data_IF_861201406070
#
_entry.id   IF_861201406070
#
_cell.length_a   1.000
_cell.length_b   1.000
_cell.length_c   1.000
_cell.angle_alpha   90.00
_cell.angle_beta   90.00
_cell.angle_gamma   90.00
#
_symmetry.space_group_name_H-M   'P 1'
#
loop_
_entity.id
_entity.type
_entity.pdbx_description
1 polymer ?
#
# COMPACT_ATOMS: atom_id res chain seq x y z
N UNK A 1 -10.37 -11.68 0.83
CA UNK A 1 -9.46 -10.83 1.85
C UNK A 1 -8.16 -10.64 1.91
N UNK A 2 -7.69 -12.17 1.29
CA UNK A 2 -6.07 -12.48 1.01
C UNK A 2 -5.40 -11.38 -0.26
N UNK A 3 -6.12 -11.22 -1.27
CA UNK A 3 -6.01 -10.82 -2.63
C UNK A 3 -5.04 -9.33 -2.06
N UNK A 4 -5.87 -8.44 -0.95
CA UNK A 4 -4.98 -6.86 -1.10
C UNK A 4 -4.03 -7.27 -0.22
N UNK A 5 -3.96 -8.00 0.96
CA UNK A 5 -2.97 -8.18 1.45
C UNK A 5 -1.42 -8.66 1.06
N UNK A 6 -2.02 -10.01 -0.14
CA UNK A 6 -0.62 -9.83 -1.00
C UNK A 6 -0.45 -9.27 -1.92
N UNK A 7 -1.16 -8.39 -2.37
CA UNK A 7 -0.74 -7.36 -3.23
C UNK A 7 0.09 -6.00 -2.48
N UNK A 8 -0.37 -6.03 -1.14
CA UNK A 8 0.88 -5.31 -0.95
C UNK A 8 1.93 -5.61 -0.69
N UNK A 9 2.36 -6.79 -0.23
CA UNK A 9 3.31 -7.63 0.11
C UNK A 9 3.99 -7.28 -1.01
N UNK A 10 3.70 -8.07 -2.02
CA UNK A 10 4.47 -7.94 -3.57
C UNK A 10 4.52 -6.28 -4.06
N UNK A 11 3.51 -5.46 -3.50
CA UNK A 11 4.38 -4.47 -4.08
C UNK A 11 5.46 -3.49 -3.06
N UNK A 12 5.36 -4.21 -2.17
CA UNK A 12 6.53 -3.49 -1.28
C UNK A 12 8.31 -4.28 -1.33
N UNK A 13 7.38 -5.68 -1.95
CA UNK A 13 8.80 -6.85 -2.46
C UNK A 13 9.33 -5.75 -3.77
N UNK A 14 8.36 -5.30 -4.37
CA UNK A 14 8.88 -4.95 -5.91
C UNK A 14 9.32 -3.48 -5.34
N UNK A 15 8.89 -2.60 -4.73
CA UNK A 15 9.76 -1.73 -4.39
C UNK A 15 10.85 -1.83 -3.85
N UNK A 16 11.22 -2.86 -3.42
CA UNK A 16 12.70 -3.66 -2.66
C UNK A 16 13.85 -3.72 -3.48
N UNK A 17 13.08 -3.84 -5.06
CA UNK A 17 14.19 -4.42 -6.23
C UNK A 17 14.33 -3.09 -6.65
N UNK A 18 13.95 -1.99 -6.47
CA UNK A 18 14.65 -0.66 -7.20
C UNK A 18 15.37 -0.21 -6.65
N UNK A 19 16.08 0.05 -5.48
CA UNK A 19 17.39 0.22 -4.99
C UNK A 19 18.41 -0.51 -5.46
N UNK A 20 18.17 -1.56 -5.02
CA UNK A 20 18.77 -2.95 -5.44
C UNK A 20 18.98 -2.95 -7.13
N UNK A 21 18.34 -2.50 -7.81
CA UNK A 21 18.87 -3.21 -9.48
C UNK A 21 19.92 -1.52 -9.74
N UNK A 22 19.31 -0.11 -9.30
CA UNK A 22 20.13 0.65 -9.70
C UNK A 22 21.25 0.88 -9.18
N UNK A 23 21.63 0.18 -8.01
CA UNK A 23 22.63 -0.03 -6.85
C UNK A 23 23.60 -0.96 -8.13
N UNK A 24 22.97 -2.04 -8.35
CA UNK A 24 23.71 -3.13 -9.12
C UNK A 24 24.15 -2.41 -10.54
N UNK A 25 23.05 -1.92 -11.24
CA UNK A 25 23.45 -0.64 -12.81
C UNK A 25 25.08 -0.15 -12.26
N UNK A 26 24.80 0.85 -11.11
CA UNK A 26 25.98 1.98 -10.86
C UNK A 26 26.99 0.92 -10.78
N UNK A 27 27.38 0.12 -10.31
CA UNK A 27 28.36 -0.78 -9.53
C UNK A 27 28.99 -1.44 -10.94
N UNK A 28 28.18 -2.11 -12.02
CA UNK A 28 28.47 -2.42 -12.98
C UNK A 28 29.33 -1.17 -13.93
N UNK A 29 29.29 -0.16 -13.92
CA UNK A 29 29.33 1.02 -14.40
C UNK A 29 30.49 1.68 -13.72
N UNK A 30 31.15 1.14 -12.20
CA UNK A 30 32.47 1.47 -12.04
C UNK A 30 33.10 0.35 -10.78
N UNK A 31 33.08 -0.21 -11.59
CA UNK A 31 33.60 -1.81 -10.79
C UNK A 31 35.20 -1.49 -10.34
N UNK A 32 35.97 -0.73 -11.01
CA UNK A 32 37.50 -0.73 -10.46
C UNK A 32 37.42 0.29 -9.29
N UNK A 33 36.17 0.86 -8.65
CA UNK A 33 36.33 1.72 -7.50
C UNK A 33 36.74 0.64 -6.24
N UNK A 34 36.62 1.19 -5.24
CA UNK A 34 36.86 0.49 -3.74
C UNK A 34 35.17 -0.47 -3.36
N UNK A 35 35.62 -1.27 -2.46
CA UNK A 35 34.13 -1.96 -1.63
C UNK A 35 33.27 -2.51 -2.49
N UNK A 36 33.69 -2.63 -3.90
CA UNK A 36 32.76 -3.27 -5.04
C UNK A 36 32.19 -4.48 -4.60
N UNK A 37 32.95 -5.21 -4.35
CA UNK A 37 33.11 -6.82 -3.69
C UNK A 37 31.61 -6.74 -2.06
N UNK A 38 31.92 -5.93 -1.38
CA UNK A 38 31.40 -5.94 -0.51
C UNK A 38 29.89 -5.27 -0.89
N UNK A 39 29.79 -4.03 -1.39
CA UNK A 39 28.35 -3.52 -1.90
C UNK A 39 27.68 -4.77 -2.42
N UNK A 40 28.08 -5.45 -3.60
CA UNK A 40 27.58 -6.63 -4.22
C UNK A 40 26.97 -7.34 -2.75
N UNK A 41 27.13 -7.49 -2.26
CA UNK A 41 26.87 -8.79 -0.81
C UNK A 41 25.83 -7.78 -0.23
N UNK A 42 25.50 -6.83 -0.41
CA UNK A 42 24.67 -5.85 0.47
C UNK A 42 23.63 -5.86 -0.88
N UNK A 43 23.51 -5.76 -1.82
CA UNK A 43 22.62 -5.83 -3.16
C UNK A 43 22.52 -7.07 -3.03
N UNK A 44 22.99 -8.33 -3.22
CA UNK A 44 22.65 -9.70 -2.97
C UNK A 44 21.79 -9.86 -1.48
N UNK A 45 21.61 -8.99 -0.49
CA UNK A 45 20.71 -9.36 1.01
C UNK A 45 19.05 -9.00 0.57
N UNK A 46 19.17 -7.15 -0.21
CA UNK A 46 18.45 -6.97 -0.18
C UNK A 46 17.50 -7.60 -1.91
N UNK A 47 18.07 -8.22 -2.95
CA UNK A 47 16.90 -9.04 -3.31
C UNK A 47 16.81 -10.17 -2.88
N UNK A 48 17.84 -10.72 -1.67
CA UNK A 48 17.07 -11.72 -1.44
C UNK A 48 16.39 -11.73 -0.84
N UNK A 49 16.21 -10.70 0.26
CA UNK A 49 14.84 -10.52 0.62
C UNK A 49 13.18 -9.81 -0.17
N UNK A 50 13.58 -8.79 -1.04
CA UNK A 50 13.17 -8.72 -1.83
C UNK A 50 12.09 -10.32 -2.58
N UNK A 51 12.78 -10.96 -3.41
CA UNK A 51 12.50 -12.26 -3.72
C UNK A 51 11.57 -12.58 -2.63
N UNK A 52 12.28 -13.44 -1.44
CA UNK A 52 11.92 -14.12 -0.49
C UNK A 52 10.52 -13.30 -0.14
N UNK A 53 10.22 -11.80 -0.16
CA UNK A 53 8.68 -11.11 0.58
C UNK A 53 7.78 -11.51 -0.86
N UNK A 54 8.55 -11.75 -2.28
CA UNK A 54 7.06 -11.93 -3.16
C UNK A 54 6.96 -13.09 -2.97
N UNK A 55 7.83 -14.59 -3.27
CA UNK A 55 7.59 -15.81 -3.52
C UNK A 55 6.59 -16.24 -2.21
N UNK A 56 7.03 -15.64 -0.99
CA UNK A 56 6.17 -16.13 -0.20
C UNK A 56 4.84 -15.12 0.59
N UNK A 57 4.56 -14.74 -0.55
CA UNK A 57 3.72 -13.21 -0.72
C UNK A 57 2.24 -14.07 0.13
N UNK A 58 1.81 -15.03 -1.20
CA UNK A 58 0.67 -15.90 -0.85
C UNK A 58 0.86 -16.15 1.21
N UNK A 59 1.47 -17.18 1.34
CA UNK A 59 2.24 -17.62 2.67
C UNK A 59 1.45 -16.98 3.81
N UNK A 60 2.15 -15.58 4.09
CA UNK A 60 2.54 -14.20 5.03
C UNK A 60 1.36 -13.50 4.42
N UNK A 61 0.90 -13.29 3.55
CA UNK A 61 -0.52 -12.87 3.48
C UNK A 61 -1.76 -13.53 4.68
N UNK A 62 -1.82 -14.84 4.14
CA UNK A 62 -2.85 -15.72 5.35
C UNK A 62 -2.73 -15.34 6.85
N UNK A 63 -1.31 -14.60 6.74
CA UNK A 63 -0.81 -14.50 8.40
C UNK A 63 -1.49 -13.48 9.37
N UNK A 64 -2.05 -13.75 10.73
CA UNK A 64 -2.65 -12.55 11.59
C UNK A 64 -1.88 -11.76 11.00
N UNK A 65 0.15 -11.62 11.52
CA UNK A 65 1.29 -10.85 11.84
C UNK A 65 1.96 -10.62 9.87
N UNK A 66 0.84 -9.96 8.96
CA UNK A 66 1.44 -10.15 7.41
C UNK A 66 1.92 -8.53 7.52
N UNK A 67 1.93 -8.04 8.36
CA UNK A 67 2.88 -6.65 9.12
C UNK A 67 3.80 -6.67 8.46
N UNK A 68 4.68 -7.38 9.95
CA UNK A 68 5.96 -7.95 9.84
C UNK A 68 6.92 -7.91 8.97
N UNK A 69 6.56 -9.02 7.50
CA UNK A 69 7.57 -8.98 6.22
C UNK A 69 6.97 -7.71 5.59
N UNK A 70 6.53 -7.13 5.94
CA UNK A 70 6.12 -5.57 4.79
C UNK A 70 7.57 -5.14 5.61
N UNK A 71 7.52 -4.66 6.92
CA UNK A 71 8.44 -3.80 7.88
C UNK A 71 9.83 -4.09 7.36
N UNK A 72 9.61 -6.05 7.88
CA UNK A 72 11.76 -6.14 7.51
C UNK A 72 11.86 -5.90 6.08
N UNK A 73 11.31 -6.15 5.24
CA UNK A 73 11.91 -5.80 3.84
C UNK A 73 12.13 -4.31 3.52
N UNK A 74 11.46 -3.44 4.28
CA UNK A 74 11.81 -2.09 4.15
C UNK A 74 12.93 -1.70 5.45
N UNK A 75 12.83 -2.74 6.22
CA UNK A 75 14.57 -1.85 7.03
C UNK A 75 15.22 -2.74 6.60
N UNK A 76 15.47 -3.56 5.48
CA UNK A 76 16.65 -4.24 5.13
C UNK A 76 16.60 -3.24 4.11
N UNK A 77 15.79 -2.95 2.91
CA UNK A 77 16.19 -2.06 2.34
C UNK A 77 17.06 -0.54 2.86
N UNK A 78 15.93 0.06 4.07
CA UNK A 78 16.86 1.60 4.38
C UNK A 78 18.33 1.05 4.95
N UNK A 79 18.51 0.13 5.72
CA UNK A 79 19.95 -0.69 6.12
C UNK A 79 20.70 -0.36 5.28
N UNK A 80 20.32 -1.60 3.79
CA UNK A 80 21.35 -1.51 3.21
C UNK A 80 21.45 -0.52 1.97
N UNK A 81 20.63 0.63 1.77
CA UNK A 81 20.94 1.69 1.49
C UNK A 81 21.79 2.28 2.27
N UNK A 82 21.46 2.57 3.32
CA UNK A 82 22.92 3.19 4.73
C UNK A 82 24.18 2.67 4.24
N UNK A 83 24.08 1.36 4.26
CA UNK A 83 25.58 0.79 3.97
C UNK A 83 26.17 0.81 2.97
N UNK A 84 25.34 0.93 1.57
CA UNK A 84 25.84 1.28 0.53
C UNK A 84 26.41 2.56 0.34
N UNK A 85 25.14 3.45 0.97
CA UNK A 85 26.16 4.92 0.90
C UNK A 85 26.90 5.52 1.58
N UNK A 86 27.29 4.52 2.92
CA UNK A 86 28.79 4.76 3.86
C UNK A 86 29.97 4.44 2.56
N UNK A 87 29.66 3.31 1.81
CA UNK A 87 30.72 2.36 1.43
C UNK A 87 30.96 2.82 -0.22
N UNK A 88 30.14 3.60 -0.67
CA UNK A 88 30.18 4.98 -1.52
C UNK A 88 30.60 6.31 -1.31
N UNK A 89 31.19 6.29 -0.26
CA UNK A 89 31.84 8.01 0.35
C UNK A 89 30.49 8.85 1.29
N UNK A 90 29.25 8.16 1.31
CA UNK A 90 28.48 9.04 2.24
C UNK A 90 27.40 10.20 1.30
N UNK A 91 26.63 10.75 1.44
CA UNK A 91 26.03 11.75 1.18
C UNK A 91 26.71 12.24 -0.18
N UNK A 92 27.75 12.89 -0.94
CA UNK A 92 28.53 13.00 -1.42
C UNK A 92 28.75 12.07 -3.14
N UNK A 93 28.40 10.37 -2.64
CA UNK A 93 27.73 9.30 -3.37
C UNK A 93 26.92 9.19 -4.17
N UNK A 94 26.70 8.89 -4.87
CA UNK A 94 25.10 8.35 -5.73
C UNK A 94 24.17 7.90 -4.92
N UNK A 95 24.75 6.87 -4.33
CA UNK A 95 24.21 5.85 -3.61
C UNK A 95 23.57 6.07 -1.52
N UNK A 96 24.33 7.89 -1.78
CA UNK A 96 24.02 8.54 -0.34
C UNK A 96 22.37 9.18 -0.32
N UNK A 97 22.07 9.73 -1.70
CA UNK A 97 21.05 9.92 -2.09
C UNK A 97 19.70 9.10 -2.46
N UNK A 98 19.94 7.86 -1.97
CA UNK A 98 19.32 6.56 -1.71
C UNK A 98 18.17 6.17 -0.74
N UNK A 99 19.30 6.64 0.35
CA UNK A 99 18.26 6.71 1.98
C UNK A 99 17.64 7.57 2.22
N UNK A 100 17.07 8.93 1.55
CA UNK A 100 15.90 9.45 1.70
C UNK A 100 15.16 9.10 0.50
N UNK A 101 15.41 8.83 -0.28
CA UNK A 101 14.25 8.12 -1.40
C UNK A 101 13.64 6.95 -1.20
N UNK A 102 14.72 6.18 -0.16
CA UNK A 102 13.59 4.83 0.42
C UNK A 102 12.08 5.40 1.65
N UNK A 103 12.11 6.27 1.76
CA UNK A 103 11.25 7.33 2.43
C UNK A 103 10.18 7.18 1.86
N UNK A 104 10.20 7.97 0.76
CA UNK A 104 9.47 8.64 -0.39
C UNK A 104 8.33 6.76 -0.57
N UNK A 105 9.54 5.64 -1.00
CA UNK A 105 8.29 4.68 -1.43
C UNK A 105 7.75 4.12 -0.44
N UNK A 106 8.03 4.10 1.21
CA UNK A 106 7.33 3.55 2.48
C UNK A 106 6.01 4.30 2.43
N UNK A 107 6.34 5.88 2.11
CA UNK A 107 4.93 7.11 2.35
C UNK A 107 3.68 5.99 1.05
N UNK A 108 4.19 5.32 0.66
CA UNK A 108 2.80 4.57 -0.68
C UNK A 108 2.28 3.85 -0.02
N UNK A 109 3.27 2.51 1.12
CA UNK A 109 3.18 1.50 1.11
C UNK A 109 2.72 1.42 2.81
N UNK A 110 2.90 2.23 3.11
CA UNK A 110 2.43 2.04 4.72
C UNK A 110 1.33 2.91 5.41
N UNK A 111 0.26 2.48 6.25
CA UNK A 111 -0.50 3.73 7.03
C UNK A 111 0.12 5.31 7.24
N UNK A 112 -0.58 6.33 7.21
CA UNK A 112 -0.27 7.58 7.35
C UNK A 112 0.97 7.60 8.70
N UNK A 113 0.12 6.74 9.87
CA UNK A 113 0.94 6.78 11.28
C UNK A 113 2.24 6.10 11.33
N UNK A 114 2.30 5.09 10.52
CA UNK A 114 3.88 4.46 10.03
C UNK A 114 4.44 5.08 9.36
N UNK A 115 3.93 5.96 8.45
CA UNK A 115 4.83 6.78 7.72
C UNK A 115 5.95 7.47 8.53
N UNK A 116 5.21 8.50 9.44
CA UNK A 116 5.93 9.52 10.28
C UNK A 116 7.51 9.03 11.18
N UNK A 117 6.66 7.69 11.36
CA UNK A 117 7.90 6.55 12.21
C UNK A 117 9.46 5.92 11.56
N UNK A 118 9.06 5.90 10.14
CA UNK A 118 9.33 5.24 9.64
C UNK A 118 10.49 6.33 8.56
N UNK A 119 10.13 7.77 8.91
CA UNK A 119 10.48 9.09 8.15
C UNK A 119 11.52 9.40 9.35
N UNK A 120 11.21 9.37 10.43
CA UNK A 120 11.92 9.86 11.24
C UNK A 120 13.57 8.50 11.06
N UNK A 121 13.65 7.84 10.93
CA UNK A 121 14.14 6.55 11.31
C UNK A 121 15.07 6.50 9.73
N UNK A 122 14.63 6.65 8.75
CA UNK A 122 15.13 7.43 7.82
C UNK A 122 16.00 8.57 7.63
N UNK A 123 15.48 9.49 8.27
CA UNK A 123 16.50 10.99 8.74
C UNK A 123 17.28 10.44 9.39
N UNK A 124 17.37 9.67 10.53
CA UNK A 124 18.75 9.12 11.12
C UNK A 124 19.57 8.90 10.14
N UNK A 125 19.26 7.65 9.65
CA UNK A 125 19.99 6.70 8.90
C UNK A 125 20.75 7.39 7.96
N UNK A 126 20.09 8.87 7.54
CA UNK A 126 20.08 9.97 6.77
C UNK A 126 21.76 10.76 7.22
N UNK A 127 21.13 10.95 8.87
CA UNK A 127 22.40 11.86 9.51
C UNK A 127 23.51 10.96 9.75
N UNK A 128 23.41 9.53 10.07
CA UNK A 128 24.94 8.38 9.69
C UNK A 128 25.54 8.70 8.92
N UNK A 129 25.00 8.91 7.74
CA UNK A 129 25.79 9.25 6.46
C UNK A 129 26.83 10.74 6.25
N UNK A 130 25.85 11.70 6.95
CA UNK A 130 26.27 13.01 7.01
C UNK A 130 27.84 13.15 7.77
N UNK A 131 27.44 12.32 9.09
CA UNK A 131 28.40 12.17 10.18
C UNK A 131 29.71 11.13 9.99
N UNK A 132 29.62 10.16 9.42
CA UNK A 132 30.40 8.98 9.18
C UNK A 132 31.00 8.94 7.50
N UNK A 133 30.12 9.54 6.49
CA UNK A 133 30.79 9.30 5.01
C UNK A 133 31.60 10.64 5.20
N UNK A 134 31.71 10.60 3.18
CA UNK A 134 33.09 11.28 3.39
C UNK A 134 32.77 12.87 2.99
N UNK A 135 32.95 14.07 3.44
CA UNK A 135 32.82 15.41 3.32
C UNK A 135 31.67 15.82 2.10
N UNK A 136 30.56 16.05 2.02
CA UNK A 136 29.67 16.70 1.06
C UNK A 136 29.99 18.30 1.13
N UNK A 137 29.92 18.66 -0.21
CA UNK A 137 29.97 19.79 -0.31
C UNK A 137 28.49 20.72 0.22
N UNK A 138 29.38 22.02 0.75
CA UNK A 138 28.16 22.66 1.64
C UNK A 138 26.93 22.64 0.89
N UNK A 139 25.80 22.64 1.70
CA UNK A 139 24.44 22.65 1.60
C UNK A 139 23.58 21.62 0.55
N UNK A 140 24.80 20.32 0.11
CA UNK A 140 24.45 19.09 -0.39
C UNK A 140 23.33 18.47 0.17
N UNK A 141 23.37 17.95 1.79
CA UNK A 141 22.67 17.13 2.63
C UNK A 141 21.47 17.92 2.71
N UNK A 142 21.22 19.36 2.82
CA UNK A 142 20.15 19.81 2.69
C UNK A 142 18.85 20.01 1.72
N UNK A 143 20.05 19.99 0.43
CA UNK A 143 19.12 19.53 -0.90
C UNK A 143 18.21 18.55 -0.83
N UNK A 144 19.02 17.26 -0.85
CA UNK A 144 18.57 16.45 -0.52
C UNK A 144 17.05 16.17 -0.04
N UNK A 145 17.53 16.20 1.32
CA UNK A 145 16.55 16.15 2.96
C UNK A 145 15.31 16.69 2.04
N UNK A 146 15.26 18.21 1.72
CA UNK A 146 14.21 19.04 1.66
C UNK A 146 13.29 18.40 0.02
N UNK A 147 14.44 18.07 -0.78
CA UNK A 147 13.79 17.33 -2.02
C UNK A 147 13.22 16.01 -1.76
N UNK A 148 13.52 15.41 -0.93
CA UNK A 148 12.78 14.02 -0.47
C UNK A 148 11.56 14.41 0.38
N UNK A 149 11.50 15.16 1.28
CA UNK A 149 10.71 15.30 2.25
C UNK A 149 9.81 16.14 1.49
N UNK A 150 9.70 17.12 0.42
CA UNK A 150 8.66 17.76 -0.13
C UNK A 150 8.20 16.61 -0.59
N UNK A 151 8.74 15.48 -1.72
CA UNK A 151 8.69 14.55 -2.55
C UNK A 151 7.34 13.39 -1.88
N UNK A 152 7.93 13.47 -0.57
CA UNK A 152 7.12 12.68 0.62
C UNK A 152 5.83 13.29 0.96
N UNK A 153 5.74 14.34 0.94
CA UNK A 153 4.83 15.34 1.60
C UNK A 153 3.78 15.47 0.30
N UNK A 154 4.08 15.12 -0.89
CA UNK A 154 3.27 15.04 -1.98
C UNK A 154 2.53 14.22 -2.38
N UNK A 155 3.35 12.82 -1.66
CA UNK A 155 2.80 11.26 -1.96
C UNK A 155 1.94 10.95 -0.83
N UNK A 156 1.85 11.88 0.49
CA UNK A 156 0.94 12.14 1.42
C UNK A 156 -0.28 11.90 0.69
N UNK A 157 -0.43 13.63 0.59
CA UNK A 157 -0.86 14.46 0.05
C UNK A 157 -2.04 14.01 -1.49
N UNK A 158 -1.40 13.54 -2.01
CA UNK A 158 -2.30 12.51 -3.13
C UNK A 158 -2.99 11.58 -2.75
N UNK A 159 -2.38 10.75 -1.61
CA UNK A 159 -3.02 9.44 -1.17
C UNK A 159 -3.91 10.06 -0.78
N UNK A 160 -3.81 10.91 0.30
CA UNK A 160 -5.12 11.77 1.13
C UNK A 160 -6.52 11.82 0.15
N UNK A 161 -5.48 12.24 -1.12
CA UNK A 161 -6.97 13.08 -2.00
C UNK A 161 -7.53 12.01 -2.55
N UNK A 162 -6.55 10.78 -3.07
CA UNK A 162 -7.14 9.49 -3.66
C UNK A 162 -8.43 8.90 -2.93
N UNK A 163 -8.25 9.05 -1.37
CA UNK A 163 -8.91 8.72 -0.26
C UNK A 163 -10.14 9.32 -0.19
N UNK A 164 -10.50 10.77 -0.71
CA UNK A 164 -11.26 11.33 -0.31
C UNK A 164 -12.22 11.15 -1.06
N UNK A 165 -11.43 11.27 -2.51
CA UNK A 165 -12.36 11.06 -4.21
C UNK A 165 -12.95 9.74 -3.98
N UNK A 166 -12.57 8.94 -3.59
CA UNK A 166 -12.55 6.95 -3.87
C UNK A 166 -14.15 7.37 -2.15
N UNK A 167 -13.64 7.99 -1.37
CA UNK A 167 -15.00 7.94 -0.38
C UNK A 167 -16.25 8.35 -0.76
N UNK A 168 -16.01 9.87 -1.94
CA UNK A 168 -16.93 10.15 -2.66
C UNK A 168 -17.61 9.82 -3.87
N UNK A 169 -16.72 9.00 -4.79
CA UNK A 169 -17.57 8.13 -5.51
C UNK A 169 -18.65 6.60 -4.91
N UNK A 170 -17.79 6.28 -4.02
CA UNK A 170 -18.70 5.23 -2.78
C UNK A 170 -19.74 6.49 -2.78
N UNK A 171 -20.10 7.44 -2.27
CA UNK A 171 -20.88 8.19 -1.28
C UNK A 171 -22.30 8.46 -2.87
N UNK A 172 -21.58 8.82 -4.39
CA UNK A 172 -22.65 9.16 -5.44
C UNK A 172 -23.07 8.01 -5.58
N UNK A 173 -22.34 6.79 -5.70
CA UNK A 173 -23.13 5.29 -5.88
C UNK A 173 -24.64 4.70 -5.90
N UNK A 174 -25.64 4.63 -6.37
CA UNK A 174 -26.74 4.52 -5.99
C UNK A 174 -26.67 2.82 -5.63
N UNK A 175 -26.17 2.12 -5.80
CA UNK A 175 -25.77 0.68 -5.59
C UNK A 175 -24.55 0.28 -4.38
N UNK A 176 -24.64 -0.62 -3.81
CA UNK A 176 -23.79 -1.30 -2.99
C UNK A 176 -22.96 -2.20 -3.90
N UNK A 177 -21.28 -1.95 -3.48
CA UNK A 177 -20.29 -2.94 -4.56
C UNK A 177 -20.50 -4.54 -3.79
N UNK A 178 -20.18 -4.48 -2.62
CA UNK A 178 -20.49 -6.01 -2.63
C UNK A 178 -21.70 -6.94 -3.18
N UNK A 179 -22.84 -6.36 -2.71
CA UNK A 179 -24.61 -7.18 -3.53
C UNK A 179 -24.41 -6.49 -4.51
N UNK A 180 -24.13 -5.88 -4.97
CA UNK A 180 -24.73 -5.06 -6.20
C UNK A 180 -26.29 -4.48 -6.45
N UNK A 181 -27.12 -4.86 -5.14
CA UNK A 181 -28.04 -4.19 -5.12
C UNK A 181 -27.62 -2.80 -4.78
N UNK A 182 -29.50 -2.41 -4.53
CA UNK A 182 -29.74 -0.58 -4.51
C UNK A 182 -28.96 -0.32 -2.98
N UNK A 183 -28.08 0.44 -2.57
CA UNK A 183 -27.76 0.94 -0.92
C UNK A 183 -29.42 1.82 -0.99
N UNK A 184 -28.72 2.18 0.45
CA UNK A 184 -29.84 2.85 1.31
C UNK A 184 -30.72 4.24 0.67
N UNK A 185 -29.44 4.59 -0.22
CA UNK A 185 -29.36 6.47 -0.89
C UNK A 185 -30.58 5.84 -2.40
N UNK A 186 -30.18 5.04 -2.79
CA UNK A 186 -30.79 4.28 -3.84
C UNK A 186 -32.24 3.02 -3.47
N UNK A 187 -32.20 3.04 -2.83
CA UNK A 187 -33.85 2.17 -2.62
C UNK A 187 -34.38 3.28 -2.16
N UNK A 188 -34.32 4.13 -1.39
CA UNK A 188 -34.84 5.69 -0.75
C UNK A 188 -35.80 6.46 -2.23
N UNK A 189 -34.85 6.81 -3.25
CA UNK A 189 -34.99 7.24 -4.54
C UNK A 189 -35.71 6.32 -5.21
N UNK A 190 -35.46 4.87 -5.68
CA UNK A 190 -36.56 4.00 -6.21
C UNK A 190 -38.04 3.93 -5.73
N UNK A 191 -38.09 3.76 -4.36
CA UNK A 191 -39.05 3.65 -3.74
C UNK A 191 -40.18 4.60 -3.37
N UNK A 192 -39.26 5.98 -3.25
CA UNK A 192 -40.22 7.02 -3.82
C UNK A 192 -40.95 7.35 -5.01
N UNK A 193 -39.70 7.15 -6.33
CA UNK A 193 -40.52 7.13 -7.63
C UNK A 193 -41.52 5.70 -7.87
N UNK A 194 -41.29 4.58 -7.27
CA UNK A 194 -42.18 3.68 -7.34
C UNK A 194 -44.07 3.77 -6.63
N UNK A 195 -43.62 4.40 -5.28
CA UNK A 195 -44.74 5.09 -4.64
C UNK A 195 -45.76 5.98 -5.56
N UNK A 196 -44.77 7.15 -6.29
CA UNK A 196 -45.39 8.39 -7.20
C UNK A 196 -46.26 7.35 -8.15
N UNK A 197 -45.35 6.42 -8.85
CA UNK A 197 -45.84 5.60 -9.80
C UNK A 197 -47.48 4.68 -9.36
N UNK A 198 -47.31 4.40 -8.67
CA UNK A 198 -48.23 3.54 -8.00
C UNK A 198 -49.50 4.15 -7.95
N UNK A 199 -49.60 5.50 -6.73
CA UNK A 199 -50.51 6.14 -6.50
C UNK A 199 -51.45 6.93 -8.05
N UNK A 200 -50.44 7.67 -8.72
CA UNK A 200 -50.82 7.85 -10.11
C UNK A 200 -51.97 7.21 -11.15
N UNK A 201 -51.41 5.95 -10.85
CA UNK A 201 -52.08 4.30 -11.82
C UNK A 201 -53.11 3.70 -10.60
N UNK A 202 -53.26 3.80 -9.90
CA UNK A 202 -54.18 3.54 -8.60
C UNK A 202 -53.61 1.86 -8.37
N UNK A 203 -52.73 1.71 -8.78
CA UNK A 203 -52.34 0.43 -8.49
C UNK A 203 -52.00 0.11 -7.14
N UNK A 204 -51.80 -1.51 -6.81
CA UNK A 204 -51.28 -1.95 -5.23
C UNK A 204 -49.56 -2.14 -5.28
N UNK A 205 -49.17 -1.29 -4.54
CA UNK A 205 -47.83 -1.59 -3.98
C UNK A 205 -46.96 -2.48 -2.92
N UNK A 206 -46.33 -3.26 -2.86
CA UNK A 206 -46.08 -4.26 -1.83
C UNK A 206 -44.56 -3.94 -1.78
N UNK A 207 -44.30 -3.68 -0.90
CA UNK A 207 -42.36 -3.79 0.12
C UNK A 207 -41.94 -4.93 1.09
N UNK A 208 -41.07 -5.88 0.53
CA UNK A 208 -41.05 -7.03 1.38
C UNK A 208 -39.11 -6.96 2.15
N UNK A 209 -39.23 -7.00 3.08
CA UNK A 209 -37.89 -7.10 4.05
C UNK A 209 -37.47 -8.38 4.37
N UNK A 210 -35.81 -8.25 4.10
CA UNK A 210 -35.35 -9.73 4.08
C UNK A 210 -34.34 -9.09 5.15
N UNK A 211 -33.86 -10.38 5.97
CA UNK A 211 -32.88 -10.74 6.75
C UNK A 211 -32.26 -11.68 6.76
N UNK A 212 -31.08 -11.93 6.84
CA UNK A 212 -30.08 -13.53 6.69
C UNK A 212 -30.05 -13.67 7.89
N UNK A 213 -30.88 -14.79 8.16
CA UNK A 213 -30.83 -15.69 9.25
C UNK A 213 -29.34 -16.34 9.58
N UNK A 214 -29.22 -15.88 10.85
CA UNK A 214 -27.71 -16.49 11.58
C UNK A 214 -26.31 -16.41 10.90
N UNK A 215 -26.36 -15.23 10.15
CA UNK A 215 -25.73 -14.74 9.59
C UNK A 215 -24.02 -14.30 10.52
N UNK A 216 -24.26 -13.75 11.43
CA UNK A 216 -23.09 -13.52 12.24
C UNK A 216 -22.78 -15.14 12.47
N UNK A 217 -23.27 -16.46 13.02
CA UNK A 217 -22.79 -17.61 12.88
C UNK A 217 -21.52 -17.97 12.26
N UNK A 218 -22.21 -17.24 10.33
CA UNK A 218 -21.50 -18.21 9.29
C UNK A 218 -20.16 -16.77 9.60
N UNK A 219 -20.28 -15.40 9.71
CA UNK A 219 -18.97 -14.95 10.23
C UNK A 219 -17.91 -15.52 11.29
N UNK A 220 -18.91 -16.22 12.36
CA UNK A 220 -18.06 -16.54 13.43
C UNK A 220 -17.49 -17.57 12.99
N UNK A 221 -17.52 -18.66 12.30
CA UNK A 221 -16.75 -19.89 12.22
C UNK A 221 -16.53 -20.06 10.53
N UNK A 222 -16.55 -19.03 9.57
CA UNK A 222 -16.03 -19.32 8.53
C UNK A 222 -15.13 -17.28 8.03
N UNK A 223 -15.21 -16.82 8.92
CA UNK A 223 -14.81 -15.52 8.83
C UNK A 223 -15.26 -14.69 7.56
N UNK A 224 -15.05 -13.14 8.35
CA UNK A 224 -15.68 -11.87 7.36
C UNK A 224 -16.32 -12.42 5.89
N UNK A 225 -14.95 -13.21 5.14
CA UNK A 225 -15.01 -13.26 3.21
C UNK A 225 -16.27 -14.05 3.16
N UNK A 226 -16.21 -15.04 4.43
CA UNK A 226 -17.57 -16.57 3.70
C UNK A 226 -18.58 -15.50 3.84
N UNK A 227 -19.13 -14.59 5.07
CA UNK A 227 -19.78 -13.40 5.26
C UNK A 227 -20.04 -13.01 3.96
N UNK A 228 -18.64 -12.40 3.24
CA UNK A 228 -19.23 -11.09 1.79
C UNK A 228 -19.58 -12.20 1.00
N UNK A 229 -19.12 -13.23 1.16
CA UNK A 229 -19.57 -14.08 -0.24
C UNK A 229 -20.61 -14.76 -0.11
N UNK A 230 -20.97 -14.97 0.62
CA UNK A 230 -22.88 -15.01 0.75
C UNK A 230 -23.76 -13.70 0.43
N UNK A 231 -23.64 -12.88 1.36
CA UNK A 231 -24.35 -11.52 0.97
C UNK A 231 -24.08 -11.49 -0.65
N UNK A 232 -22.94 -11.36 -1.45
CA UNK A 232 -22.89 -11.13 -2.51
C UNK A 232 -23.36 -12.18 -3.22
N UNK A 233 -23.78 -13.48 -3.22
CA UNK A 233 -24.61 -14.58 -3.79
C UNK A 233 -25.81 -13.80 -3.38
N UNK A 234 -26.79 -13.51 -2.22
CA UNK A 234 -28.08 -13.43 -1.85
C UNK A 234 -28.31 -12.51 -2.88
N UNK A 235 -27.31 -10.84 -2.55
CA UNK A 235 -27.79 -9.83 -4.03
C UNK A 235 -27.68 -10.49 -5.32
N UNK A 236 -26.98 -11.73 -5.79
CA UNK A 236 -27.70 -11.54 -7.01
C UNK A 236 -28.46 -12.32 -7.22
N UNK A 237 -29.15 -13.24 -6.75
CA UNK A 237 -30.30 -14.23 -6.38
C UNK A 237 -31.37 -13.09 -6.17
N UNK A 238 -31.74 -12.24 -5.35
CA UNK A 238 -32.70 -11.36 -5.27
C UNK A 238 -32.81 -10.14 -6.89
N UNK A 239 -31.55 -10.18 -8.11
CA UNK A 239 -31.48 -9.41 -8.54
C UNK A 239 -32.16 -10.18 -10.13
N UNK A 240 -32.02 -11.34 -9.83
CA UNK A 240 -32.07 -12.31 -10.91
C UNK A 240 -33.70 -12.52 -11.74
N UNK A 241 -34.71 -12.35 -10.95
CA UNK A 241 -35.95 -12.10 -10.90
C UNK A 241 -36.39 -10.73 -11.31
N UNK A 242 -36.23 -10.67 -13.02
CA UNK A 242 -36.85 -9.37 -13.44
C UNK A 242 -37.15 -10.25 -15.29
N UNK A 243 -38.45 -10.49 -14.33
CA UNK A 243 -39.28 -11.10 -15.39
C UNK A 243 -41.01 -10.61 -15.47
#
# INVERSE_FOLDING_TARGET
>A
MNQWRRRAIRVAAAYGFIPALLCAAYLAGTWDREHRSAMLAVVLVMLVSATGGWLASARMSASRRWRIPLLVTGIVNLAGDTVLGLLDGGVAGPLGALVPASAVFLAITVPPRAFLWLSAVSAVAYGILIVYGDPAPPGYPLVHALAYGSAAVLCLRHSAVLASLRRRLSHTSRTDPLTGCLNRRGFDERTAAALAAARRAGTPLTLVLLDLDHFKSVNDAHGHQAGDDLLAWAGRELRVDRR
#
